data_IF_007043388213
#
_entry.id   IF_007043388213
#
_cell.length_a   1.000
_cell.length_b   1.000
_cell.length_c   1.000
_cell.angle_alpha   90.00
_cell.angle_beta   90.00
_cell.angle_gamma   90.00
#
_symmetry.space_group_name_H-M   'P 1'
#
loop_
_entity.id
_entity.type
_entity.pdbx_description
1 polymer ?
#
# COMPACT_ATOMS: atom_id res chain seq x y z
N UNK A 1 -9.92 -1.91 26.36
CA UNK A 1 -10.15 -0.50 25.81
C UNK A 1 -10.81 -1.16 23.89
N UNK A 2 -12.17 -0.91 23.94
CA UNK A 2 -13.17 -1.02 22.58
C UNK A 2 -12.78 0.32 21.99
N UNK A 3 -12.82 -0.03 20.81
CA UNK A 3 -12.89 1.09 19.45
C UNK A 3 -13.38 2.04 20.01
N UNK A 4 -15.12 1.27 20.59
CA UNK A 4 -16.06 2.65 20.84
C UNK A 4 -15.09 3.35 21.94
N UNK A 5 -14.91 3.10 23.16
CA UNK A 5 -14.47 3.93 23.91
C UNK A 5 -13.33 5.09 23.81
N UNK A 6 -12.56 4.53 22.43
CA UNK A 6 -12.11 5.62 22.26
C UNK A 6 -12.26 6.54 21.26
N UNK A 7 -13.35 6.04 20.67
CA UNK A 7 -14.23 7.40 19.93
C UNK A 7 -14.78 8.18 20.18
N UNK A 8 -15.32 7.81 21.49
CA UNK A 8 -16.47 8.36 22.68
C UNK A 8 -15.17 9.44 23.36
N UNK A 9 -14.12 8.91 23.79
CA UNK A 9 -13.04 10.08 23.99
C UNK A 9 -12.49 10.89 23.19
N UNK A 10 -11.87 10.59 22.10
CA UNK A 10 -11.71 11.40 20.97
C UNK A 10 -12.87 12.22 20.58
N UNK A 11 -14.02 12.28 20.70
CA UNK A 11 -15.03 13.03 20.58
C UNK A 11 -15.19 14.21 21.37
N UNK A 12 -14.82 13.72 22.51
CA UNK A 12 -14.97 14.42 23.66
C UNK A 12 -13.61 15.78 24.00
N UNK A 13 -12.56 15.19 23.67
CA UNK A 13 -11.27 15.87 23.40
C UNK A 13 -11.65 16.94 22.14
N UNK A 14 -12.36 16.18 21.35
CA UNK A 14 -12.43 17.12 19.66
C UNK A 14 -13.45 17.99 20.61
N UNK A 15 -14.55 17.73 20.99
CA UNK A 15 -15.25 18.94 21.74
C UNK A 15 -14.78 20.04 22.75
N UNK A 16 -13.49 19.76 23.53
CA UNK A 16 -13.06 20.43 24.57
C UNK A 16 -11.99 21.27 23.42
N UNK A 17 -11.56 20.73 22.66
CA UNK A 17 -10.15 21.29 21.80
C UNK A 17 -10.46 22.05 20.31
N UNK A 18 -11.79 22.38 20.04
CA UNK A 18 -11.96 23.29 19.01
C UNK A 18 -13.56 22.60 17.76
N UNK A 19 -14.25 21.54 17.88
CA UNK A 19 -15.36 20.71 17.89
C UNK A 19 -14.99 19.42 17.04
N UNK A 20 -16.19 19.05 16.38
CA UNK A 20 -16.12 17.91 15.44
C UNK A 20 -16.87 18.40 14.41
N UNK A 21 -16.24 17.72 13.44
CA UNK A 21 -16.70 17.79 11.83
C UNK A 21 -17.37 16.31 11.46
N UNK A 22 -18.99 16.78 11.15
CA UNK A 22 -19.53 15.61 10.80
C UNK A 22 -19.49 15.33 9.07
N UNK A 23 -19.09 14.53 8.55
CA UNK A 23 -19.70 13.87 7.39
C UNK A 23 -20.76 13.24 7.12
N UNK A 24 -21.37 13.70 6.35
CA UNK A 24 -22.89 12.90 5.82
C UNK A 24 -22.66 12.15 4.66
N UNK A 25 -22.98 10.94 4.69
CA UNK A 25 -23.03 10.30 3.38
C UNK A 25 -24.14 9.73 2.83
N UNK A 26 -24.80 9.85 2.12
CA UNK A 26 -25.70 9.38 1.50
C UNK A 26 -25.62 8.89 -0.07
N UNK A 27 -26.60 7.68 -0.50
CA UNK A 27 -26.82 7.66 -1.86
C UNK A 27 -28.08 6.98 -2.51
N UNK A 28 -28.19 6.24 -3.40
CA UNK A 28 -29.44 6.27 -4.00
C UNK A 28 -29.80 4.58 -3.53
N UNK A 29 -28.68 3.57 -3.20
CA UNK A 29 -28.29 2.10 -2.90
C UNK A 29 -27.86 2.57 -2.08
N UNK A 30 -28.15 1.00 -1.10
CA UNK A 30 -27.63 0.93 0.46
C UNK A 30 -26.19 0.42 0.04
N UNK A 31 -26.22 -0.30 -1.06
CA UNK A 31 -24.62 -1.08 -1.65
C UNK A 31 -23.29 0.32 -2.01
N UNK A 32 -23.79 1.51 -2.29
CA UNK A 32 -23.15 2.23 -3.01
C UNK A 32 -22.86 3.39 -2.30
N UNK A 33 -23.91 3.73 -0.70
CA UNK A 33 -23.76 4.08 0.14
C UNK A 33 -22.91 3.15 1.07
N UNK A 34 -22.39 2.63 0.97
CA UNK A 34 -22.08 1.86 2.25
C UNK A 34 -20.39 2.07 1.11
N UNK A 35 -20.49 1.72 -0.02
CA UNK A 35 -19.09 2.30 -0.88
C UNK A 35 -18.47 3.64 -0.83
N UNK A 36 -19.25 4.51 -0.45
CA UNK A 36 -18.90 6.08 -0.48
C UNK A 36 -18.39 6.03 1.08
N UNK A 37 -19.12 5.65 2.00
CA UNK A 37 -18.96 5.41 3.04
C UNK A 37 -17.65 5.13 3.71
N UNK A 38 -17.08 3.89 2.70
CA UNK A 38 -15.72 3.30 3.12
C UNK A 38 -14.88 4.12 2.78
N UNK A 39 -14.72 4.22 1.41
CA UNK A 39 -14.05 5.68 0.59
C UNK A 39 -13.64 6.93 1.48
N UNK A 40 -14.45 7.15 1.97
CA UNK A 40 -14.38 8.56 2.93
C UNK A 40 -13.62 8.00 4.08
N UNK A 41 -14.07 7.24 4.65
CA UNK A 41 -13.45 6.70 6.19
C UNK A 41 -11.73 6.45 5.80
N UNK A 42 -11.63 5.61 4.39
CA UNK A 42 -10.36 5.73 4.09
C UNK A 42 -9.33 7.37 3.72
N UNK A 43 -10.14 8.32 3.09
CA UNK A 43 -9.58 9.48 2.52
C UNK A 43 -9.32 9.78 3.76
N UNK A 44 -10.33 9.89 5.14
CA UNK A 44 -9.49 10.62 6.23
C UNK A 44 -8.40 9.78 6.84
N UNK A 45 -8.39 8.55 6.86
CA UNK A 45 -7.53 8.14 7.80
C UNK A 45 -6.24 8.51 6.91
N UNK A 46 -5.74 8.56 5.43
CA UNK A 46 -4.89 8.95 4.51
C UNK A 46 -4.22 10.19 5.00
N UNK A 47 -5.30 10.89 4.81
CA UNK A 47 -5.52 12.64 5.30
C UNK A 47 -4.66 13.09 6.67
N UNK A 48 -4.82 11.85 8.13
CA UNK A 48 -4.76 12.05 9.30
C UNK A 48 -3.45 11.67 9.13
N UNK A 49 -2.96 10.47 8.38
CA UNK A 49 -1.31 10.29 8.45
C UNK A 49 -0.68 10.95 7.49
N UNK A 50 -1.27 11.54 6.30
CA UNK A 50 -0.22 12.30 5.71
C UNK A 50 0.32 13.89 6.63
N UNK A 51 -0.93 14.15 7.34
CA UNK A 51 -0.93 15.24 8.44
C UNK A 51 0.01 14.86 9.40
N UNK A 52 0.15 13.50 9.96
CA UNK A 52 1.26 13.28 11.00
C UNK A 52 2.98 12.92 10.59
N UNK A 53 3.06 12.78 9.46
CA UNK A 53 4.65 11.82 8.81
C UNK A 53 4.92 13.31 7.08
N UNK A 54 4.05 13.64 6.71
CA UNK A 54 4.23 14.23 5.84
C UNK A 54 3.66 13.27 4.54
N UNK A 55 3.86 13.80 3.56
CA UNK A 55 3.51 13.23 1.63
C UNK A 55 5.24 12.98 1.17
N UNK A 56 4.75 11.45 0.18
CA UNK A 56 5.85 11.34 -1.20
C UNK A 56 5.27 11.91 -2.13
N UNK A 57 5.78 11.23 -3.21
CA UNK A 57 4.84 10.64 -5.00
C UNK A 57 4.95 9.53 -4.20
N UNK A 58 3.50 9.44 -4.76
CA UNK A 58 2.78 7.92 -5.11
C UNK A 58 3.15 7.04 -6.02
N UNK A 59 2.09 6.20 -6.39
CA UNK A 59 2.11 5.20 -7.05
C UNK A 59 3.59 4.33 -7.01
N UNK A 60 4.34 4.18 -5.25
CA UNK A 60 5.02 3.13 -5.42
C UNK A 60 6.64 3.95 -6.01
N UNK A 61 6.52 5.52 -6.17
CA UNK A 61 7.75 5.80 -6.96
C UNK A 61 8.89 6.51 -6.35
N UNK A 62 8.10 6.58 -5.11
CA UNK A 62 8.77 6.82 -3.68
C UNK A 62 10.06 5.93 -2.74
N UNK A 63 9.40 4.71 -3.21
CA UNK A 63 10.47 3.28 -3.15
C UNK A 63 11.65 3.54 -4.05
N UNK A 64 11.15 3.87 -5.44
CA UNK A 64 12.16 3.37 -6.55
C UNK A 64 13.35 4.84 -6.16
N UNK A 65 12.94 5.87 -5.75
CA UNK A 65 13.89 7.03 -5.48
C UNK A 65 14.66 6.49 -4.19
N UNK A 66 14.41 5.82 -2.80
CA UNK A 66 14.99 5.37 -1.83
C UNK A 66 15.65 4.39 -2.89
N UNK A 67 15.52 3.11 -3.30
CA UNK A 67 16.87 2.21 -4.28
C UNK A 67 17.43 3.01 -4.67
N UNK A 68 17.59 3.89 -5.29
CA UNK A 68 18.51 5.23 -6.14
C UNK A 68 19.34 5.39 -5.08
N UNK A 69 18.50 6.08 -3.93
CA UNK A 69 19.59 6.77 -2.76
C UNK A 69 20.46 5.72 -2.16
N UNK A 70 20.17 4.50 -1.92
CA UNK A 70 20.70 3.57 -1.17
C UNK A 70 21.61 3.15 -2.22
N UNK A 71 21.44 2.78 -3.13
CA UNK A 71 23.04 2.46 -4.47
C UNK A 71 23.82 3.07 -3.83
N UNK A 72 23.40 4.78 -3.33
CA UNK A 72 24.57 5.68 -3.70
C UNK A 72 25.45 5.38 -2.65
N UNK A 73 24.77 5.08 -1.66
CA UNK A 73 25.04 4.77 -0.41
C UNK A 73 26.75 3.20 -0.02
N UNK A 74 27.92 3.82 0.68
CA UNK A 74 28.06 2.53 0.76
C UNK A 74 28.03 1.75 1.85
N UNK A 75 28.20 0.27 1.66
CA UNK A 75 27.59 -0.39 2.80
C UNK A 75 28.63 -0.11 4.17
N UNK A 76 27.72 0.17 4.62
CA UNK A 76 29.15 0.10 6.59
C UNK A 76 30.49 -0.72 6.51
N UNK A 77 30.95 -0.10 7.05
CA UNK A 77 32.58 -1.15 6.98
C UNK A 77 32.54 -2.38 7.78
N UNK A 78 32.70 -3.44 7.30
CA UNK A 78 32.75 -4.58 7.65
C UNK A 78 31.43 -5.88 7.72
N UNK A 79 30.75 -5.07 6.79
CA UNK A 79 29.16 -6.33 6.48
C UNK A 79 29.82 -7.36 5.88
N UNK A 80 28.90 -8.18 6.00
CA UNK A 80 28.99 -9.64 5.92
C UNK A 80 28.62 -9.84 4.11
N UNK A 81 28.89 -10.96 3.54
CA UNK A 81 28.41 -11.06 2.36
C UNK A 81 26.76 -11.26 2.24
N UNK A 82 26.40 -12.36 3.50
CA UNK A 82 25.01 -12.57 3.71
C UNK A 82 24.23 -11.00 3.80
N UNK A 83 24.48 -10.47 4.66
CA UNK A 83 24.42 -8.24 4.83
C UNK A 83 23.78 -8.14 3.39
N UNK A 84 24.50 -8.33 2.55
CA UNK A 84 25.07 -7.04 1.45
C UNK A 84 23.84 -8.06 0.51
N UNK A 85 23.57 -9.79 0.73
CA UNK A 85 22.50 -10.29 -0.04
C UNK A 85 21.32 -9.63 0.45
N UNK A 86 21.41 -9.50 1.81
CA UNK A 86 19.48 -9.45 2.39
C UNK A 86 19.63 -8.25 1.97
N UNK A 87 20.40 -6.51 1.67
CA UNK A 87 20.28 -5.66 1.57
C UNK A 87 19.39 -5.64 -0.09
N UNK A 88 20.42 -6.58 -0.94
CA UNK A 88 19.51 -6.86 -2.45
C UNK A 88 18.60 -7.09 -2.38
N UNK A 89 17.97 -8.49 -1.56
CA UNK A 89 16.47 -8.80 -1.42
C UNK A 89 15.33 -7.28 -0.96
N UNK A 90 15.94 -6.76 -0.44
CA UNK A 90 15.12 -6.14 0.21
C UNK A 90 14.44 -4.71 -1.23
N UNK A 91 15.96 -4.62 -1.72
CA UNK A 91 16.33 -3.35 -2.56
C UNK A 91 15.37 -3.93 -3.92
N UNK A 92 14.81 -4.93 -3.89
CA UNK A 92 14.76 -6.08 -5.16
C UNK A 92 12.99 -5.74 -5.04
N UNK A 93 12.69 -6.09 -3.66
CA UNK A 93 11.12 -6.10 -3.55
C UNK A 93 11.07 -5.04 -3.34
N UNK A 94 11.40 -3.77 -2.93
CA UNK A 94 10.69 -2.16 -3.07
C UNK A 94 10.74 -1.77 -4.69
N UNK A 95 10.70 -2.40 -5.80
CA UNK A 95 10.44 -1.84 -7.16
C UNK A 95 9.28 -2.52 -7.17
N UNK A 96 8.49 -3.63 -6.42
CA UNK A 96 7.68 -4.55 -6.71
C UNK A 96 5.87 -3.94 -6.37
N UNK A 97 5.76 -2.88 -5.75
CA UNK A 97 4.51 -2.32 -5.84
C UNK A 97 4.20 -0.96 -6.88
N UNK A 98 5.39 -0.38 -7.33
CA UNK A 98 5.40 0.23 -8.78
C UNK A 98 5.01 -0.63 -10.02
N UNK A 99 5.38 -1.98 -9.93
CA UNK A 99 6.13 -3.12 -11.38
C UNK A 99 4.24 -3.19 -11.24
N UNK A 100 3.92 -3.87 -10.33
CA UNK A 100 2.61 -4.32 -9.84
C UNK A 100 1.54 -3.07 -10.38
N UNK A 101 1.36 -1.81 -10.06
CA UNK A 101 0.54 -0.60 -10.97
C UNK A 101 0.88 -0.62 -11.91
N UNK A 102 1.72 -0.70 -12.60
CA UNK A 102 2.29 -0.60 -13.68
C UNK A 102 1.56 -1.96 -14.84
N UNK A 103 2.00 -2.98 -14.34
CA UNK A 103 1.30 -4.46 -14.96
C UNK A 103 -0.18 -4.27 -15.19
N UNK A 104 -1.04 -3.52 -13.79
CA UNK A 104 -2.19 -3.57 -13.95
C UNK A 104 -2.95 -2.86 -14.89
N UNK A 105 -2.38 -1.85 -15.49
CA UNK A 105 -2.42 -1.11 -16.30
C UNK A 105 -2.91 -2.17 -17.82
N UNK A 106 -1.66 -3.04 -18.00
CA UNK A 106 -1.79 -3.92 -19.16
C UNK A 106 -1.04 -3.56 -20.59
N UNK A 107 -0.81 -1.98 -20.29
CA UNK A 107 -0.06 -1.86 -21.41
C UNK A 107 1.48 -1.10 -21.43
N UNK A 108 1.88 -1.41 -20.03
CA UNK A 108 3.34 -0.82 -19.90
C UNK A 108 3.79 -2.17 -19.19
N UNK A 109 5.52 -2.23 -19.48
CA UNK A 109 5.91 -3.14 -18.35
C UNK A 109 6.90 -2.64 -17.55
N UNK A 110 6.38 -3.08 -16.24
CA UNK A 110 6.79 -2.59 -15.03
C UNK A 110 8.27 -1.99 -14.65
N UNK A 111 9.04 -3.15 -15.42
CA UNK A 111 10.58 -3.24 -15.29
C UNK A 111 10.78 -1.54 -15.97
N UNK A 112 10.67 -1.42 -17.47
CA UNK A 112 10.46 -0.01 -18.07
C UNK A 112 10.05 0.76 -17.79
N UNK A 113 9.07 0.63 -16.93
CA UNK A 113 9.27 1.65 -15.85
C UNK A 113 9.79 2.11 -14.81
N UNK A 114 10.05 1.47 -13.82
CA UNK A 114 11.13 1.26 -12.80
C UNK A 114 12.40 1.88 -13.39
N UNK A 115 13.13 1.65 -14.61
CA UNK A 115 14.33 2.41 -15.01
C UNK A 115 14.41 3.64 -15.42
N UNK A 116 13.10 3.96 -16.08
CA UNK A 116 12.92 5.50 -16.61
C UNK A 116 12.94 6.17 -14.95
N UNK A 117 12.01 5.71 -14.30
CA UNK A 117 12.34 6.57 -12.93
C UNK A 117 13.11 6.58 -12.70
N UNK A 118 14.21 5.70 -12.17
CA UNK A 118 15.41 5.83 -11.77
C UNK A 118 16.95 6.40 -12.78
N UNK A 119 16.60 6.46 -13.93
CA UNK A 119 17.33 6.97 -14.62
C UNK A 119 17.24 8.59 -14.99
N UNK A 120 15.83 9.11 -14.19
CA UNK A 120 15.04 10.73 -13.82
C UNK A 120 15.76 11.13 -12.91
N UNK A 121 16.24 12.85 -13.03
CA UNK A 121 16.61 13.81 -12.33
C UNK A 121 15.38 13.96 -11.46
N UNK A 122 14.43 13.75 -11.92
CA UNK A 122 13.04 15.11 -11.35
C UNK A 122 13.04 13.82 -9.93
N UNK A 123 12.59 14.69 -8.82
CA UNK A 123 12.49 13.66 -7.61
C UNK A 123 11.02 13.14 -7.75
N UNK A 124 10.74 13.89 -8.21
CA UNK A 124 8.84 13.43 -7.88
C UNK A 124 8.34 12.73 -9.37
N UNK A 125 9.15 12.50 -10.07
CA UNK A 125 8.83 11.96 -11.09
C UNK A 125 8.29 10.48 -10.76
N UNK A 126 7.13 9.81 -11.72
CA UNK A 126 6.93 8.84 -11.81
C UNK A 126 5.63 8.49 -13.04
N UNK A 127 4.92 7.41 -12.84
CA UNK A 127 4.00 6.84 -13.48
C UNK A 127 2.57 6.83 -12.86
N UNK A 128 1.77 7.64 -13.91
CA UNK A 128 0.20 7.93 -13.65
C UNK A 128 -0.50 6.80 -14.26
N UNK A 129 -0.75 5.87 -13.36
CA UNK A 129 -1.54 4.82 -13.92
C UNK A 129 -3.35 5.07 -14.66
N UNK A 130 -3.72 6.24 -14.47
CA UNK A 130 -5.07 6.43 -15.12
C UNK A 130 -4.95 7.45 -16.24
N UNK A 131 -3.72 8.05 -16.22
CA UNK A 131 -3.23 8.34 -17.83
C UNK A 131 -2.31 7.83 -18.35
N UNK A 132 -1.93 6.61 -18.24
CA UNK A 132 -0.88 5.47 -18.74
C UNK A 132 0.36 5.94 -19.34
N UNK A 133 0.67 7.38 -18.47
CA UNK A 133 1.68 7.99 -18.73
C UNK A 133 2.82 7.97 -17.71
N UNK A 134 4.03 9.21 -18.35
CA UNK A 134 5.46 8.58 -16.90
C UNK A 134 4.51 10.73 -16.90
N UNK A 135 4.96 11.09 -15.65
CA UNK A 135 4.88 12.60 -14.87
C UNK A 135 6.07 13.06 -14.25
N UNK A 136 6.09 13.80 -14.76
CA UNK A 136 7.77 14.44 -13.78
C UNK A 136 7.47 15.11 -12.83
N UNK A 137 6.23 15.17 -12.42
CA UNK A 137 5.66 15.38 -10.77
C UNK A 137 4.51 15.03 -10.25
N UNK A 138 4.55 13.86 -9.62
CA UNK A 138 3.66 13.49 -9.26
C UNK A 138 2.80 13.96 -7.98
N UNK A 139 3.40 14.66 -7.25
CA UNK A 139 2.94 15.91 -6.32
C UNK A 139 2.12 16.48 -6.67
N UNK A 140 2.09 17.67 -7.74
CA UNK A 140 1.86 18.33 -8.56
C UNK A 140 0.58 17.58 -9.18
N UNK A 141 0.88 16.12 -9.45
CA UNK A 141 -0.58 15.47 -10.30
C UNK A 141 -1.77 14.97 -9.27
N UNK A 142 -1.03 15.25 -8.48
CA UNK A 142 -2.03 14.81 -6.85
C UNK A 142 -1.86 13.68 -7.01
N UNK A 143 -1.19 12.77 -6.96
CA UNK A 143 -0.77 11.16 -6.96
C UNK A 143 0.17 11.19 -5.92
N UNK A 144 -0.65 11.22 -4.66
CA UNK A 144 0.68 11.51 -3.11
C UNK A 144 0.02 9.95 -2.39
N UNK A 145 1.22 9.65 -1.98
CA UNK A 145 1.29 8.83 -0.37
C UNK A 145 1.70 8.89 0.59
N UNK A 146 0.98 8.99 1.69
CA UNK A 146 1.62 9.22 3.23
C UNK A 146 2.62 9.15 3.65
N UNK A 147 3.72 9.07 4.18
CA UNK A 147 4.61 8.68 4.73
C UNK A 147 4.81 7.74 5.32
N UNK A 148 4.01 7.73 6.53
CA UNK A 148 3.64 6.73 7.69
C UNK A 148 3.12 5.52 7.14
N UNK A 149 2.04 5.76 5.95
CA UNK A 149 1.90 4.08 5.29
C UNK A 149 2.79 3.81 4.71
N UNK A 150 3.64 4.19 3.90
CA UNK A 150 4.61 3.29 3.19
C UNK A 150 5.53 3.00 4.25
N UNK A 151 5.74 3.88 5.16
CA UNK A 151 6.68 2.50 6.00
C UNK A 151 6.08 2.13 7.13
N UNK A 152 5.23 2.20 7.34
CA UNK A 152 4.00 0.78 8.46
C UNK A 152 4.03 -0.27 7.50
N UNK A 153 3.54 -0.37 6.05
CA UNK A 153 3.38 -0.86 4.80
C UNK A 153 5.38 -2.08 4.64
N UNK A 154 6.53 -1.19 4.40
CA UNK A 154 8.08 -1.54 4.80
C UNK A 154 7.85 -2.55 5.74
N UNK A 155 7.35 -1.96 7.17
CA UNK A 155 8.10 -2.51 8.32
C UNK A 155 7.55 -3.59 8.78
N UNK A 156 5.71 -4.07 7.78
CA UNK A 156 4.86 -4.83 8.51
C UNK A 156 5.59 -6.28 6.96
N UNK A 157 5.77 -5.56 6.27
CA UNK A 157 6.07 -6.66 5.08
C UNK A 157 7.21 -7.62 5.57
N UNK A 158 8.47 -6.56 5.51
CA UNK A 158 9.97 -7.10 6.57
C UNK A 158 9.58 -8.05 7.49
N UNK A 159 8.96 -7.87 8.62
CA UNK A 159 8.19 -8.58 9.56
C UNK A 159 7.68 -9.95 9.43
N UNK A 160 7.00 -9.87 8.59
CA UNK A 160 6.44 -11.00 7.99
C UNK A 160 7.29 -12.02 7.32
N UNK A 161 8.12 -11.63 6.51
CA UNK A 161 9.36 -12.16 5.34
C UNK A 161 9.71 -12.89 6.63
N UNK A 162 10.51 -12.41 7.92
CA UNK A 162 11.39 -12.78 8.75
C UNK A 162 10.75 -13.72 9.62
N UNK A 163 9.44 -13.42 9.61
CA UNK A 163 8.73 -14.62 10.51
C UNK A 163 8.80 -15.86 9.39
N UNK A 164 8.26 -15.89 8.20
CA UNK A 164 8.26 -16.92 7.19
C UNK A 164 9.92 -17.89 7.26
N UNK A 165 10.80 -16.93 6.98
CA UNK A 165 12.13 -17.41 6.78
C UNK A 165 12.92 -17.68 7.60
N UNK A 166 12.22 -17.50 9.36
CA UNK A 166 12.32 -18.50 10.67
C UNK A 166 11.93 -20.04 10.98
N UNK A 167 10.43 -19.93 10.13
CA UNK A 167 9.85 -20.58 10.25
C UNK A 167 10.52 -22.39 9.67
N UNK A 168 10.47 -23.02 10.65
CA UNK A 168 10.84 -24.48 10.16
C UNK A 168 10.15 -25.57 9.57
N UNK A 169 8.46 -25.13 10.31
CA UNK A 169 7.27 -25.99 9.77
C UNK A 169 6.21 -24.88 10.38
N UNK A 170 5.14 -25.18 8.84
CA UNK A 170 3.72 -24.53 8.66
C UNK A 170 3.29 -25.86 8.81
N UNK A 171 1.71 -25.76 10.08
CA UNK A 171 0.80 -27.06 10.08
C UNK A 171 -0.50 -26.28 9.71
N UNK A 172 -0.70 -26.57 8.45
CA UNK A 172 -2.21 -26.15 8.01
C UNK A 172 -3.72 -27.20 7.78
N UNK A 173 -4.78 -26.86 8.12
CA UNK A 173 -5.86 -28.01 7.78
C UNK A 173 -6.13 -28.22 6.05
N UNK A 174 -5.84 -29.37 5.97
CA UNK A 174 -6.60 -29.69 4.36
C UNK A 174 -7.42 -29.37 4.10
N UNK A 175 -7.37 -29.03 2.54
CA UNK A 175 -8.77 -27.84 2.52
C UNK A 175 -9.82 -29.13 2.19
N UNK A 176 -11.48 -29.23 2.92
CA UNK A 176 -11.88 -29.93 2.52
C UNK A 176 -12.61 -30.23 0.98
N UNK A 177 -12.80 -31.55 0.64
CA UNK A 177 -12.97 -31.55 -0.72
C UNK A 177 -14.22 -31.14 -0.97
N UNK A 178 -14.64 -30.51 -1.86
CA UNK A 178 -15.40 -29.61 -2.04
C UNK A 178 -16.61 -31.22 -2.40
N UNK A 179 -17.40 -30.95 -1.80
CA UNK A 179 -19.09 -32.03 -1.96
C UNK A 179 -19.81 -31.63 -3.02
N UNK A 180 -19.43 -32.33 -4.14
CA UNK A 180 -20.53 -32.08 -5.24
C UNK A 180 -21.26 -31.97 -5.36
N UNK A 181 -22.34 -31.23 -5.32
CA UNK A 181 -23.59 -31.20 -5.50
C UNK A 181 -24.10 -32.19 -6.03
N UNK A 182 -24.63 -33.67 -6.59
CA UNK A 182 -24.99 -34.47 -6.86
C UNK A 182 -26.40 -33.79 -7.92
N UNK A 183 -26.72 -34.05 -9.48
CA UNK A 183 -28.03 -33.39 -9.74
C UNK A 183 -29.07 -33.74 -8.93
N UNK A 184 -29.68 -32.79 -8.47
CA UNK A 184 -31.08 -32.78 -7.72
C UNK A 184 -32.25 -33.33 -8.24
N UNK A 185 -32.92 -34.14 -7.90
CA UNK A 185 -34.22 -34.76 -8.23
C UNK A 185 -34.96 -34.66 -9.37
N UNK A 186 -34.53 -35.08 -10.61
CA UNK A 186 -35.65 -34.24 -11.75
C UNK A 186 -36.74 -34.34 -11.07
N UNK A 187 -37.62 -33.20 -11.11
CA UNK A 187 -39.10 -33.27 -11.13
C UNK A 187 -38.99 -33.42 -12.16
N UNK A 188 -39.90 -34.76 -12.61
CA UNK A 188 -41.05 -35.43 -13.58
C UNK A 188 -42.50 -34.85 -13.52
N UNK A 189 -42.76 -33.33 -14.56
CA UNK A 189 -44.00 -33.06 -14.65
C UNK A 189 -44.71 -34.04 -15.91
#
# INVERSE_FOLDING_TARGET
DSKYDKEKIDERIAKLSGGVAVIRVGAATETEMKYLKLKIEDAVAATKAAIAEGIVAGGGSAMIRVIKKLRSLKMPAGSSAETALGYEIVMNALESPLRQIVLNTGKADGSVAVEKIMNSDKENAGYDALKEAFSDDLIKDGIIDPVKVTKAALRNASSAAAILLTTEVAIADEPEPKKSHGPGPEMDY
#
